data_IF_667719933862
#
_entry.id   IF_667719933862
#
_cell.length_a   1.000
_cell.length_b   1.000
_cell.length_c   1.000
_cell.angle_alpha   90.00
_cell.angle_beta   90.00
_cell.angle_gamma   90.00
#
_symmetry.space_group_name_H-M   'P 1'
#
loop_
_entity.id
_entity.type
_entity.pdbx_description
1 polymer ?
#
# COMPACT_ATOMS: atom_id res chain seq x y z
N UNK A 1 -13.30 13.50 44.65
CA UNK A 1 -13.51 13.85 43.13
C UNK A 1 -14.96 14.09 43.01
N UNK A 2 -15.36 14.50 42.26
CA UNK A 2 -17.18 15.13 42.05
C UNK A 2 -17.76 14.07 41.17
N UNK A 3 -18.96 13.65 41.49
CA UNK A 3 -19.44 12.62 41.26
C UNK A 3 -19.46 12.29 39.61
N UNK A 4 -19.41 13.95 39.21
CA UNK A 4 -18.91 14.01 37.22
C UNK A 4 -17.40 13.09 36.90
N UNK A 5 -16.67 12.81 37.58
CA UNK A 5 -15.09 12.22 37.49
C UNK A 5 -15.89 10.61 37.61
N UNK A 6 -16.45 10.10 38.64
CA UNK A 6 -17.11 8.76 38.66
C UNK A 6 -17.87 8.51 37.82
N UNK A 7 -18.78 9.07 37.16
CA UNK A 7 -19.60 8.66 35.89
C UNK A 7 -18.64 8.60 34.47
N UNK A 8 -18.10 9.69 34.89
CA UNK A 8 -17.02 9.57 33.37
C UNK A 8 -16.02 8.67 33.51
N UNK A 9 -15.05 8.44 34.67
CA UNK A 9 -14.95 6.93 34.60
C UNK A 9 -15.59 5.97 34.93
N UNK A 10 -17.08 5.89 35.18
CA UNK A 10 -17.46 4.52 35.01
C UNK A 10 -17.81 4.47 33.32
N UNK A 11 -18.47 5.67 32.76
CA UNK A 11 -18.96 5.47 31.12
C UNK A 11 -17.37 5.28 30.01
N UNK A 12 -16.02 5.85 30.53
CA UNK A 12 -15.07 6.04 29.77
C UNK A 12 -14.29 4.74 30.41
N UNK A 13 -15.07 3.66 31.03
CA UNK A 13 -14.10 2.71 31.35
C UNK A 13 -13.63 1.94 30.38
N UNK A 14 -12.68 1.75 30.56
CA UNK A 14 -11.96 1.71 28.89
C UNK A 14 -11.94 0.17 29.18
N UNK A 15 -12.71 -0.42 27.98
CA UNK A 15 -12.71 -1.82 28.06
C UNK A 15 -11.59 -2.41 27.55
N UNK A 16 -10.87 -2.21 28.20
CA UNK A 16 -8.77 -2.82 28.06
C UNK A 16 -8.51 -1.82 26.54
N UNK A 17 -7.41 -1.93 25.90
CA UNK A 17 -6.86 -1.31 24.64
C UNK A 17 -7.73 -1.75 23.76
N UNK A 18 -8.02 -1.01 23.17
CA UNK A 18 -8.90 -1.60 21.45
C UNK A 18 -8.04 -2.82 20.77
N UNK A 19 -8.68 -3.84 20.21
CA UNK A 19 -7.83 -4.74 19.95
C UNK A 19 -7.14 -5.15 18.91
N UNK A 20 -7.03 -4.10 18.09
CA UNK A 20 -6.29 -4.28 16.94
C UNK A 20 -6.47 -3.03 16.35
N UNK A 21 -5.13 -1.89 16.33
CA UNK A 21 -5.09 -0.29 15.78
C UNK A 21 -4.34 -0.33 14.60
N UNK A 22 -4.97 -0.52 13.22
CA UNK A 22 -4.74 0.14 12.17
C UNK A 22 -4.43 1.74 11.82
N UNK A 23 -3.69 1.93 10.61
CA UNK A 23 -3.67 3.51 10.66
C UNK A 23 -3.01 3.69 9.11
N UNK A 24 -3.13 5.05 8.00
CA UNK A 24 -2.81 4.94 7.00
C UNK A 24 -1.62 6.52 7.50
N UNK A 25 -0.61 6.18 6.68
CA UNK A 25 0.31 7.47 6.84
C UNK A 25 1.06 7.96 5.74
N UNK A 26 0.51 9.17 5.48
CA UNK A 26 1.17 10.27 4.40
C UNK A 26 0.84 11.56 4.87
N UNK A 27 1.42 12.44 3.73
CA UNK A 27 1.57 13.92 3.92
C UNK A 27 0.96 13.95 2.42
N UNK A 28 0.28 14.91 2.06
CA UNK A 28 -1.40 15.36 2.66
C UNK A 28 -1.63 13.60 2.76
N UNK A 29 -2.47 13.52 3.41
CA UNK A 29 -3.18 12.24 3.74
C UNK A 29 -4.54 12.23 4.03
N UNK A 30 -5.01 13.91 4.27
CA UNK A 30 -5.93 14.32 4.15
C UNK A 30 -6.99 13.71 3.04
N UNK A 31 -8.39 13.77 3.21
CA UNK A 31 -9.33 13.08 1.71
C UNK A 31 -8.92 11.85 1.54
N UNK A 32 -8.38 10.78 2.54
CA UNK A 32 -8.39 9.51 1.88
C UNK A 32 -9.11 8.87 2.77
N UNK A 33 -9.85 8.20 1.66
CA UNK A 33 -11.30 7.91 2.27
C UNK A 33 -11.32 6.25 2.73
N UNK A 34 -9.92 5.70 2.72
CA UNK A 34 -9.42 4.12 3.28
C UNK A 34 -10.23 3.77 4.75
N UNK A 35 -9.97 5.00 5.38
CA UNK A 35 -10.62 5.28 6.98
C UNK A 35 -11.87 4.90 6.73
N UNK A 36 -12.74 5.15 5.70
CA UNK A 36 -14.27 5.36 6.50
C UNK A 36 -14.28 3.88 5.73
N UNK A 37 -13.62 3.21 4.62
CA UNK A 37 -14.17 2.02 3.93
C UNK A 37 -13.38 1.23 4.91
N UNK A 38 -12.70 0.88 5.80
CA UNK A 38 -11.96 0.27 6.43
C UNK A 38 -12.77 0.30 7.69
N UNK A 39 -13.43 0.96 8.54
CA UNK A 39 -14.05 1.38 9.77
C UNK A 39 -15.52 0.36 9.30
N UNK A 40 -16.30 0.54 8.42
CA UNK A 40 -17.33 0.21 8.00
C UNK A 40 -17.08 -1.39 7.95
N UNK A 41 -16.05 -1.73 6.62
CA UNK A 41 -15.72 -3.50 6.99
C UNK A 41 -15.50 -3.91 8.14
N UNK A 42 -15.04 -3.32 9.54
CA UNK A 42 -14.83 -3.86 10.65
C UNK A 42 -15.88 -3.98 11.12
N UNK A 43 -17.03 -3.32 11.22
CA UNK A 43 -18.31 -2.88 11.48
C UNK A 43 -19.10 -4.46 11.40
N UNK A 44 -19.32 -4.32 9.97
CA UNK A 44 -20.06 -5.34 9.03
C UNK A 44 -18.83 -6.77 9.35
N UNK A 45 -18.21 -7.23 9.76
CA UNK A 45 -17.72 -8.43 10.24
C UNK A 45 -17.65 -8.24 11.58
N UNK A 46 -18.22 -7.33 12.63
CA UNK A 46 -18.09 -7.54 14.08
C UNK A 46 -16.35 -7.75 14.92
N UNK A 47 -15.57 -7.11 13.87
CA UNK A 47 -14.19 -6.94 14.28
C UNK A 47 -13.71 -5.83 15.20
N UNK A 48 -13.52 -5.62 16.24
CA UNK A 48 -13.64 -4.65 17.41
C UNK A 48 -11.83 -4.06 17.13
N UNK A 49 -11.74 -3.41 15.63
CA UNK A 49 -10.70 -2.61 15.00
C UNK A 49 -11.02 -0.90 14.84
N UNK A 50 -9.82 -0.44 14.55
CA UNK A 50 -9.76 0.91 14.76
C UNK A 50 -8.70 1.24 13.46
N UNK A 51 -9.32 2.35 12.91
CA UNK A 51 -8.65 2.56 11.75
C UNK A 51 -8.19 3.71 11.49
N UNK A 52 -7.00 4.80 11.93
CA UNK A 52 -6.89 5.90 12.04
C UNK A 52 -5.77 6.41 10.75
N UNK A 53 -6.71 8.03 10.39
CA UNK A 53 -5.62 8.34 9.31
C UNK A 53 -4.33 9.35 9.95
N UNK A 54 -3.43 9.09 9.75
CA UNK A 54 -2.02 9.59 10.55
C UNK A 54 -1.45 11.01 9.93
N UNK A 55 -1.14 12.14 9.85
CA UNK A 55 -0.01 12.57 8.79
C UNK A 55 1.66 12.40 9.40
N UNK A 56 2.03 11.59 8.44
CA UNK A 56 3.28 11.99 8.76
C UNK A 56 4.31 12.88 8.21
N UNK A 57 4.81 13.61 8.40
CA UNK A 57 5.52 14.68 7.34
C UNK A 57 6.88 14.00 7.11
N UNK A 58 7.34 14.76 5.57
CA UNK A 58 8.86 14.26 5.08
C UNK A 58 10.33 13.88 6.19
N UNK A 59 10.95 12.71 6.38
CA UNK A 59 11.57 12.54 7.41
C UNK A 59 11.62 11.94 8.94
N UNK A 60 10.16 12.05 8.97
CA UNK A 60 9.66 11.53 10.38
C UNK A 60 9.35 10.09 9.88
N UNK A 61 9.78 9.52 8.72
CA UNK A 61 9.05 8.13 8.46
C UNK A 61 9.41 6.76 9.06
N UNK A 62 10.46 7.49 9.81
CA UNK A 62 11.50 6.28 10.55
C UNK A 62 10.77 6.18 11.72
N UNK A 63 10.57 6.80 12.45
CA UNK A 63 9.76 7.57 14.03
C UNK A 63 8.39 7.14 13.86
N UNK A 64 7.94 7.24 12.79
CA UNK A 64 6.01 7.06 13.15
C UNK A 64 6.12 5.12 12.62
N UNK A 65 7.34 4.40 12.01
CA UNK A 65 7.13 2.59 11.68
C UNK A 65 7.67 2.39 13.52
N UNK A 66 8.80 3.18 14.02
CA UNK A 66 9.02 2.91 15.00
C UNK A 66 7.91 3.25 16.30
N UNK A 67 7.09 4.10 15.90
CA UNK A 67 5.69 4.25 16.73
C UNK A 67 4.85 3.49 16.38
N UNK A 68 4.59 2.62 15.44
CA UNK A 68 3.76 1.66 14.79
C UNK A 68 4.02 0.37 15.61
N UNK A 69 5.60 -0.03 16.08
CA UNK A 69 5.67 -0.79 16.53
C UNK A 69 5.35 -0.89 17.69
N UNK A 70 5.77 0.37 18.67
CA UNK A 70 6.16 0.43 20.08
C UNK A 70 4.42 1.07 20.82
N UNK A 71 3.25 1.18 19.94
CA UNK A 71 1.99 1.05 20.09
C UNK A 71 1.25 0.23 19.90
N UNK A 72 1.78 -1.02 19.13
CA UNK A 72 1.30 -1.93 18.91
C UNK A 72 0.51 -2.41 17.95
N UNK A 73 0.37 -1.07 16.97
CA UNK A 73 -0.31 -1.17 15.53
C UNK A 73 -0.28 -3.00 15.11
N UNK A 74 -1.38 -3.36 14.50
CA UNK A 74 -1.69 -4.75 13.69
C UNK A 74 -1.22 -4.42 12.10
N UNK A 75 -0.85 -3.19 11.54
CA UNK A 75 -0.71 -2.99 10.04
C UNK A 75 -0.90 -1.55 10.24
N UNK A 76 -0.56 -1.14 8.85
CA UNK A 76 -1.39 0.00 8.34
C UNK A 76 -1.33 0.14 6.41
N UNK A 77 -1.70 1.26 6.32
CA UNK A 77 -1.60 1.47 4.86
C UNK A 77 0.01 2.70 5.11
N UNK A 78 0.27 2.98 3.47
CA UNK A 78 1.10 4.28 3.66
C UNK A 78 0.87 4.83 1.77
N UNK A 79 0.40 5.98 2.01
CA UNK A 79 0.58 6.28 0.80
C UNK A 79 1.63 7.76 0.35
N UNK A 80 1.46 8.32 -0.46
CA UNK A 80 2.08 9.39 -0.98
C UNK A 80 2.81 10.50 0.11
N UNK A 81 4.39 11.18 0.58
CA UNK A 81 4.75 10.39 -0.44
C UNK A 81 6.11 9.48 -0.38
N UNK A 82 5.88 8.43 1.29
CA UNK A 82 6.18 7.26 1.46
C UNK A 82 6.24 6.03 1.63
N UNK A 83 5.70 5.77 0.17
CA UNK A 83 5.55 4.67 -0.10
C UNK A 83 6.86 4.23 -0.70
N UNK A 84 8.12 5.19 -1.11
CA UNK A 84 9.53 4.36 -1.53
C UNK A 84 10.42 4.43 -0.10
N UNK A 85 10.04 5.50 0.43
CA UNK A 85 11.08 6.03 1.48
C UNK A 85 10.78 4.27 3.20
N UNK A 86 9.47 4.45 3.30
CA UNK A 86 9.10 3.66 3.99
C UNK A 86 9.89 2.26 4.00
N UNK A 87 10.53 1.58 2.67
CA UNK A 87 10.97 0.73 2.25
C UNK A 87 12.01 0.14 3.29
N UNK A 88 12.80 1.36 3.88
CA UNK A 88 14.18 0.88 4.40
C UNK A 88 14.04 0.69 6.05
N UNK A 89 12.82 1.00 6.27
CA UNK A 89 12.51 1.09 7.98
C UNK A 89 11.55 -0.52 8.36
N UNK A 90 11.36 -1.66 7.28
CA UNK A 90 10.48 -2.33 6.95
C UNK A 90 11.45 -3.69 7.46
N UNK A 91 11.54 -4.73 8.04
CA UNK A 91 11.53 -6.00 8.51
C UNK A 91 12.07 -6.91 7.05
N UNK A 92 11.24 -6.52 5.94
CA UNK A 92 10.87 -7.08 5.12
C UNK A 92 9.78 -6.79 4.16
N UNK A 93 10.27 -7.35 2.66
CA UNK A 93 9.47 -7.25 1.65
C UNK A 93 8.41 -8.38 1.09
N UNK A 94 6.94 -8.49 0.75
CA UNK A 94 6.76 -9.33 -0.39
C UNK A 94 7.27 -8.93 -1.60
N UNK A 95 6.89 -10.03 -2.49
CA UNK A 95 7.45 -9.94 -3.73
C UNK A 95 7.00 -9.06 -4.64
N UNK A 96 5.94 -8.51 -4.82
CA UNK A 96 5.44 -7.44 -5.32
C UNK A 96 5.70 -6.12 -4.86
N UNK A 97 5.98 -6.48 -2.98
CA UNK A 97 6.70 -5.11 -3.01
C UNK A 97 8.20 -4.48 -3.29
N UNK A 98 8.53 -5.61 -3.58
CA UNK A 98 10.34 -6.22 -3.83
C UNK A 98 10.63 -5.34 -5.29
N UNK A 99 9.88 -6.21 -5.96
CA UNK A 99 9.84 -5.84 -8.10
C UNK A 99 9.20 -4.70 -8.13
N UNK A 100 7.66 -3.98 -7.08
CA UNK A 100 6.99 -2.73 -7.32
C UNK A 100 8.07 -1.48 -6.76
N UNK A 101 9.26 -1.74 -6.00
CA UNK A 101 9.89 -1.06 -5.06
C UNK A 101 8.95 0.11 -4.63
N UNK A 102 7.97 -0.26 -4.32
CA UNK A 102 6.81 0.74 -3.40
C UNK A 102 6.23 -0.36 -2.58
N UNK A 103 5.87 0.74 -1.01
CA UNK A 103 5.15 -0.31 -0.18
C UNK A 103 3.50 0.57 -0.03
N UNK A 104 2.56 -0.26 -0.17
CA UNK A 104 1.35 1.03 -0.07
C UNK A 104 0.49 -0.09 1.66
N UNK A 105 1.02 -0.93 1.73
CA UNK A 105 0.18 -1.96 3.05
C UNK A 105 1.46 -2.38 3.96
N UNK A 106 1.19 -2.25 5.19
CA UNK A 106 2.12 -2.98 6.39
C UNK A 106 1.58 -3.66 6.91
N UNK A 107 2.17 -5.06 6.79
CA UNK A 107 1.41 -6.06 7.69
C UNK A 107 2.24 -6.61 8.98
N UNK A 108 1.80 -6.93 10.05
CA UNK A 108 2.34 -7.17 11.06
C UNK A 108 2.50 -8.50 11.49
N UNK A 109 3.64 -9.24 11.53
CA UNK A 109 3.74 -10.60 11.79
C UNK A 109 5.03 -10.85 12.80
N UNK A 110 4.35 -10.89 13.99
CA UNK A 110 4.85 -11.25 15.35
C UNK A 110 5.17 -9.50 15.65
N UNK A 111 6.31 -9.69 15.73
CA UNK A 111 7.23 -8.05 16.17
C UNK A 111 8.08 -7.49 14.79
N UNK A 112 7.53 -8.02 13.68
CA UNK A 112 8.47 -7.24 12.10
C UNK A 112 7.09 -6.92 11.59
N UNK A 113 7.79 -6.31 10.70
CA UNK A 113 6.74 -5.54 9.79
C UNK A 113 7.05 -5.48 8.11
N UNK A 114 6.78 -5.93 7.90
CA UNK A 114 6.48 -6.78 6.44
C UNK A 114 5.64 -5.96 5.58
N UNK A 115 6.45 -4.90 4.32
CA UNK A 115 5.88 -4.23 3.13
C UNK A 115 4.88 -5.12 2.15
N UNK A 116 3.87 -4.82 1.93
CA UNK A 116 3.41 -5.17 0.63
C UNK A 116 2.79 -4.11 -0.18
N UNK A 117 2.50 -4.46 -1.43
CA UNK A 117 1.87 -3.28 -2.53
C UNK A 117 0.53 -3.89 -2.99
N UNK A 118 -0.43 -3.45 -2.91
CA UNK A 118 -1.72 -3.46 -2.80
C UNK A 118 -2.49 -3.23 -3.52
N UNK A 119 -1.70 -2.30 -4.42
CA UNK A 119 -2.28 -1.12 -5.62
C UNK A 119 -2.30 -2.08 -6.76
N UNK A 120 -1.29 -2.99 -7.28
CA UNK A 120 -1.15 -3.60 -8.46
C UNK A 120 -1.91 -5.17 -8.14
N UNK A 121 -2.19 -5.68 -7.10
CA UNK A 121 -3.11 -7.14 -6.43
C UNK A 121 -4.37 -6.66 -7.10
N UNK A 122 -4.64 -5.46 -6.12
CA UNK A 122 -6.14 -4.81 -6.43
C UNK A 122 -6.82 -4.84 -8.25
N UNK A 123 -5.82 -4.37 -8.76
CA UNK A 123 -5.73 -4.28 -10.37
C UNK A 123 -6.06 -5.70 -11.11
N UNK A 124 -5.00 -6.81 -10.49
CA UNK A 124 -5.00 -8.13 -10.77
C UNK A 124 -6.15 -8.63 -10.64
N UNK A 125 -6.99 -8.76 -9.34
CA UNK A 125 -8.19 -9.29 -8.82
C UNK A 125 -9.19 -8.71 -10.16
N UNK A 126 -9.25 -7.43 -9.85
CA UNK A 126 -10.28 -6.77 -10.30
C UNK A 126 -10.55 -7.18 -12.14
N UNK A 127 -9.08 -7.53 -12.67
CA UNK A 127 -9.44 -7.82 -14.22
C UNK A 127 -9.28 -9.50 -14.35
N UNK A 128 -8.89 -9.99 -13.75
CA UNK A 128 -9.18 -11.51 -13.41
C UNK A 128 -10.46 -12.13 -13.50
N UNK A 129 -11.48 -11.58 -12.84
CA UNK A 129 -12.69 -11.28 -12.95
C UNK A 129 -13.45 -11.49 -14.01
N UNK A 130 -12.47 -10.49 -15.22
CA UNK A 130 -13.13 -10.23 -16.34
C UNK A 130 -12.48 -11.74 -17.34
N UNK A 131 -10.85 -11.40 -17.14
CA UNK A 131 -10.07 -12.37 -18.01
C UNK A 131 -8.82 -12.52 -17.24
N UNK A 132 -8.54 -13.64 -17.25
CA UNK A 132 -6.88 -13.92 -16.64
C UNK A 132 -5.96 -13.19 -18.05
N UNK A 133 -4.85 -12.57 -17.66
CA UNK A 133 -3.56 -11.90 -18.60
C UNK A 133 -2.91 -12.91 -18.73
N UNK A 134 -2.80 -14.23 -18.40
CA UNK A 134 -1.56 -15.07 -18.93
C UNK A 134 -1.84 -15.26 -20.35
N UNK A 135 -0.63 -14.99 -21.30
CA UNK A 135 0.03 -14.81 -22.52
C UNK A 135 -0.70 -14.10 -23.37
N UNK A 136 -1.28 -12.53 -22.68
CA UNK A 136 -1.62 -11.51 -22.95
C UNK A 136 -0.84 -10.61 -23.21
N UNK A 137 -0.61 -9.85 -24.77
CA UNK A 137 -0.19 -8.31 -25.00
C UNK A 137 -0.95 -7.15 -24.46
N UNK A 138 -0.22 -6.15 -23.52
CA UNK A 138 -1.14 -5.44 -22.53
C UNK A 138 -0.14 -4.08 -23.33
N UNK A 139 -0.90 -2.69 -23.55
CA UNK A 139 -0.47 -1.51 -23.44
C UNK A 139 -1.10 -1.18 -22.00
N UNK A 140 0.32 -0.25 -22.05
CA UNK A 140 -0.17 0.24 -20.75
C UNK A 140 0.30 1.70 -20.88
N UNK A 141 -0.88 2.70 -20.37
CA UNK A 141 -0.91 4.07 -20.38
C UNK A 141 -0.29 4.95 -19.32
N UNK A 142 0.83 5.47 -19.28
CA UNK A 142 1.45 6.12 -18.01
C UNK A 142 2.74 5.44 -17.20
N UNK A 143 3.66 6.21 -16.79
CA UNK A 143 4.38 5.57 -16.20
C UNK A 143 4.54 6.07 -14.71
N UNK A 144 3.78 5.85 -13.90
CA UNK A 144 3.67 6.39 -12.41
C UNK A 144 3.73 4.79 -11.39
N UNK A 145 3.73 5.64 -10.37
CA UNK A 145 3.74 4.79 -8.81
C UNK A 145 2.40 3.43 -9.24
N UNK A 146 1.21 4.02 -9.46
CA UNK A 146 0.47 2.75 -9.62
C UNK A 146 0.68 1.97 -11.11
N UNK A 147 1.15 2.59 -12.21
CA UNK A 147 1.63 1.98 -13.32
C UNK A 147 2.66 0.89 -12.61
N UNK A 148 3.44 1.39 -12.12
CA UNK A 148 4.54 0.20 -12.05
C UNK A 148 3.99 -0.81 -10.70
N UNK A 149 3.27 -0.84 -9.99
CA UNK A 149 2.30 -1.95 -9.15
C UNK A 149 1.65 -2.89 -10.24
N UNK A 150 1.22 -2.49 -11.05
CA UNK A 150 0.33 -2.95 -12.30
C UNK A 150 0.86 -3.54 -13.19
N UNK A 151 1.98 -2.79 -13.39
CA UNK A 151 3.75 -3.85 -14.42
C UNK A 151 3.93 -4.95 -13.99
N UNK A 152 3.88 -4.61 -12.65
CA UNK A 152 4.85 -5.66 -11.66
C UNK A 152 3.68 -6.93 -11.58
N UNK A 153 2.69 -6.67 -10.66
CA UNK A 153 1.61 -8.02 -11.35
C UNK A 153 1.09 -8.48 -12.50
N UNK A 154 0.73 -8.09 -13.63
CA UNK A 154 0.73 -8.33 -14.93
C UNK A 154 1.74 -9.79 -15.09
N UNK A 155 2.90 -8.96 -15.33
CA UNK A 155 4.34 -9.82 -15.41
C UNK A 155 4.00 -10.77 -14.58
N UNK A 156 4.15 -10.96 -12.69
CA UNK A 156 3.93 -11.83 -12.10
C UNK A 156 3.25 -12.82 -12.40
N UNK A 157 1.78 -12.47 -12.93
CA UNK A 157 1.04 -13.20 -13.52
C UNK A 157 1.11 -13.66 -15.14
N UNK A 158 1.75 -13.50 -15.66
CA UNK A 158 2.70 -14.55 -16.82
C UNK A 158 2.02 -13.47 -18.65
N UNK A 159 1.62 -12.24 -18.27
CA UNK A 159 1.40 -12.00 -19.83
C UNK A 159 2.25 -11.48 -20.58
N UNK A 160 2.12 -12.40 -21.69
CA UNK A 160 3.61 -12.20 -22.82
C UNK A 160 3.99 -10.77 -23.16
N UNK A 161 3.05 -9.77 -22.88
CA UNK A 161 4.06 -8.65 -23.28
C UNK A 161 3.56 -7.48 -22.48
N UNK A 162 4.20 -6.40 -22.10
CA UNK A 162 3.44 -5.18 -21.89
C UNK A 162 4.25 -4.05 -22.12
N UNK A 163 3.90 -3.52 -23.07
CA UNK A 163 4.31 -1.85 -23.77
C UNK A 163 3.77 -0.72 -22.90
N UNK A 164 5.17 -0.01 -22.18
CA UNK A 164 4.17 1.25 -21.57
C UNK A 164 4.63 2.28 -22.41
N UNK A 165 3.18 3.30 -22.60
CA UNK A 165 3.32 4.58 -23.30
C UNK A 165 3.21 5.61 -22.44
N UNK A 166 4.05 6.88 -22.38
CA UNK A 166 4.29 7.80 -21.53
C UNK A 166 4.59 8.66 -22.42
N UNK A 167 4.27 10.57 -21.71
CA UNK A 167 4.92 11.06 -22.41
C UNK A 167 5.84 11.79 -22.23
N UNK A 168 6.44 11.19 -21.27
CA UNK A 168 8.12 11.36 -20.87
C UNK A 168 8.81 9.81 -21.13
N UNK A 169 9.40 9.54 -22.08
CA UNK A 169 9.27 8.58 -22.25
C UNK A 169 10.52 7.81 -21.64
N UNK A 170 11.47 8.35 -20.56
CA UNK A 170 12.30 8.46 -19.53
C UNK A 170 12.00 7.43 -18.27
N UNK A 171 11.07 8.20 -18.28
CA UNK A 171 9.64 7.78 -16.99
C UNK A 171 9.49 6.03 -17.31
N UNK A 172 9.02 5.64 -18.28
CA UNK A 172 8.91 4.52 -18.99
C UNK A 172 10.23 3.36 -18.97
N UNK A 173 11.06 4.24 -19.62
CA UNK A 173 12.41 3.38 -19.35
C UNK A 173 12.80 2.79 -18.17
N UNK A 174 13.12 4.08 -17.38
CA UNK A 174 13.22 3.28 -15.92
C UNK A 174 12.11 2.42 -15.43
N UNK A 175 10.78 1.85 -15.32
CA UNK A 175 10.21 1.13 -15.09
C UNK A 175 10.69 -0.12 -15.88
N UNK A 176 10.79 -0.05 -17.28
CA UNK A 176 11.50 -1.06 -18.04
C UNK A 176 12.97 -1.41 -17.79
N UNK A 177 13.99 -0.85 -17.35
CA UNK A 177 15.20 -1.28 -17.15
C UNK A 177 15.58 -1.93 -15.50
N UNK A 178 13.99 -1.41 -14.34
CA UNK A 178 14.35 -1.96 -12.93
C UNK A 178 13.48 -3.14 -13.64
N UNK A 179 12.54 -3.54 -14.52
CA UNK A 179 11.90 -4.56 -14.21
C UNK A 179 12.07 -5.92 -15.01
N UNK A 180 12.88 -5.34 -15.82
CA UNK A 180 13.12 -6.85 -16.78
C UNK A 180 14.25 -7.24 -16.39
N UNK A 181 15.04 -6.82 -14.94
CA UNK A 181 15.79 -8.02 -14.66
C UNK A 181 14.93 -8.72 -13.51
N UNK A 182 13.82 -8.67 -13.13
CA UNK A 182 13.03 -9.64 -12.10
C UNK A 182 11.64 -10.19 -12.59
N UNK A 183 11.56 -9.94 -13.47
CA UNK A 183 10.42 -10.82 -14.51
C UNK A 183 11.02 -11.55 -15.70
N UNK A 184 10.07 -12.25 -16.37
CA UNK A 184 10.39 -13.22 -17.43
C UNK A 184 9.42 -12.39 -19.09
N UNK A 185 8.18 -11.64 -18.23
CA UNK A 185 7.00 -10.92 -18.74
C UNK A 185 8.12 -10.11 -20.19
N UNK A 186 8.21 -10.01 -21.50
CA UNK A 186 8.75 -8.78 -22.73
C UNK A 186 8.70 -7.37 -21.92
N UNK A 187 9.31 -6.40 -22.08
CA UNK A 187 8.72 -4.94 -21.68
C UNK A 187 9.51 -3.85 -22.52
N UNK A 188 8.88 -3.29 -23.27
CA UNK A 188 9.22 -1.98 -24.38
C UNK A 188 8.46 -1.10 -23.26
N UNK A 189 9.05 0.54 -23.65
CA UNK A 189 8.46 1.23 -23.54
C UNK A 189 8.00 2.29 -24.83
N UNK A 190 7.61 2.78 -25.18
CA UNK A 190 7.26 4.10 -26.14
C UNK A 190 6.99 5.42 -25.73
N UNK A 191 7.16 6.30 -26.81
CA UNK A 191 6.78 7.72 -26.45
C UNK A 191 5.35 7.77 -26.99
N UNK A 192 4.27 8.61 -26.16
CA UNK A 192 3.15 8.90 -26.41
C UNK A 192 3.19 10.29 -27.12
N UNK A 193 2.81 10.58 -28.34
CA UNK A 193 2.67 11.64 -29.12
C UNK A 193 1.24 12.28 -28.94
N UNK A 194 1.57 13.40 -29.50
CA UNK A 194 -0.11 13.77 -29.16
C UNK A 194 -1.00 13.97 -30.32
#
# INVERSE_FOLDING_TARGET
MSENYKKIGETALMHGPLEALFCCIGDPVVGNPTQIMIEDAFEELGFAGRYLTCTVTSGNVKEAIEGMKALGFAGGSVTAPHKVEVIQYLDGLTESARISGAVNCIIRDGDKLIGDNTDGKGFHTSIDLIKSVEGMEVLVLGAGGASRAIITELALHKAASITIANRTLEKAQEIVDSLSKEVETKLSAVKLEE
#
